data_IF_337601032128
#
_entry.id   IF_337601032128
#
_cell.length_a   1.000
_cell.length_b   1.000
_cell.length_c   1.000
_cell.angle_alpha   90.00
_cell.angle_beta   90.00
_cell.angle_gamma   90.00
#
_symmetry.space_group_name_H-M   'P 1'
#
loop_
_entity.id
_entity.type
_entity.pdbx_description
1 polymer ?
#
# COMPACT_ATOMS: atom_id res chain seq x y z
N UNK A 1 -1.85 1.43 5.76
CA UNK A 1 -0.62 2.45 5.34
C UNK A 1 -1.16 3.28 3.90
N UNK A 2 -2.30 3.00 3.37
CA UNK A 2 -2.60 4.06 2.30
C UNK A 2 -2.99 5.68 2.86
N UNK A 3 -3.13 6.17 4.30
CA UNK A 3 -2.78 7.50 4.65
C UNK A 3 -1.90 8.40 4.38
N UNK A 4 -0.63 7.42 4.13
CA UNK A 4 0.73 8.68 3.79
C UNK A 4 0.66 9.22 2.77
N UNK A 5 0.48 8.88 1.89
CA UNK A 5 0.36 9.70 0.81
C UNK A 5 -0.58 11.24 0.29
N UNK A 6 -1.64 11.08 1.28
CA UNK A 6 -2.77 12.05 1.31
C UNK A 6 -2.00 13.14 2.44
N UNK A 7 -1.69 12.12 3.31
CA UNK A 7 -1.11 13.53 4.59
C UNK A 7 -0.11 14.42 4.45
N UNK A 8 0.82 14.91 3.29
CA UNK A 8 2.17 15.37 3.31
C UNK A 8 1.85 16.24 2.70
N UNK A 9 0.45 16.22 1.29
CA UNK A 9 0.19 17.45 0.72
C UNK A 9 -0.58 18.39 1.36
N UNK A 10 -0.97 17.95 3.21
CA UNK A 10 -2.23 18.95 3.76
C UNK A 10 -1.04 19.64 4.64
N UNK A 11 0.03 19.53 5.05
CA UNK A 11 0.94 19.98 6.22
C UNK A 11 1.08 22.02 6.16
N UNK A 12 0.78 22.29 5.09
CA UNK A 12 1.21 23.92 4.56
C UNK A 12 0.07 24.70 4.87
N UNK A 13 -1.20 24.20 4.85
CA UNK A 13 -2.63 25.11 4.57
C UNK A 13 -3.68 24.34 5.73
N UNK A 14 -3.74 25.48 6.76
CA UNK A 14 -4.51 25.70 8.09
C UNK A 14 -5.41 24.63 9.03
N UNK A 15 -5.52 25.11 9.75
CA UNK A 15 -6.30 24.54 11.25
C UNK A 15 -7.50 25.07 10.92
N UNK A 16 -8.40 23.74 11.36
CA UNK A 16 -9.79 24.43 11.13
C UNK A 16 -10.61 24.58 10.09
N UNK A 17 -11.40 23.80 9.81
CA UNK A 17 -12.84 23.00 8.87
C UNK A 17 -12.96 21.75 8.67
N UNK A 18 -13.91 21.13 8.17
CA UNK A 18 -14.23 19.74 8.54
C UNK A 18 -13.69 18.70 7.66
N UNK A 19 -13.55 18.02 8.36
CA UNK A 19 -12.65 16.37 8.02
C UNK A 19 -13.57 15.56 6.95
N UNK A 20 -14.60 16.43 7.01
CA UNK A 20 -15.58 15.43 6.35
C UNK A 20 -15.63 14.83 4.57
N UNK A 21 -15.29 16.08 4.14
CA UNK A 21 -14.98 16.04 2.49
C UNK A 21 -13.53 15.59 2.28
N UNK A 22 -12.79 15.24 2.81
CA UNK A 22 -11.69 14.25 2.80
C UNK A 22 -11.83 13.01 1.99
N UNK A 23 -13.03 12.13 2.27
CA UNK A 23 -12.88 11.09 1.59
C UNK A 23 -13.58 10.91 0.61
N UNK A 24 -13.72 11.85 -0.01
CA UNK A 24 -15.10 11.49 -1.25
C UNK A 24 -14.62 11.22 -2.87
N UNK A 25 -13.31 10.87 -2.99
CA UNK A 25 -12.61 10.54 -4.31
C UNK A 25 -12.16 9.18 -4.51
N UNK A 26 -11.27 8.76 -3.12
CA UNK A 26 -10.33 7.95 -3.30
C UNK A 26 -11.20 6.48 -3.64
N UNK A 27 -12.68 6.49 -3.15
CA UNK A 27 -12.79 5.37 -2.22
C UNK A 27 -13.57 3.86 -3.95
N UNK A 28 -13.69 5.02 -5.18
CA UNK A 28 -14.36 3.85 -6.36
C UNK A 28 -12.63 3.04 -7.08
N UNK A 29 -11.54 3.90 -7.31
CA UNK A 29 -10.26 3.79 -6.71
C UNK A 29 -9.67 2.36 -6.22
N UNK A 30 -10.49 2.72 -4.95
CA UNK A 30 -9.71 1.70 -3.73
C UNK A 30 -10.38 0.65 -4.17
N UNK A 31 -11.97 0.38 -4.33
CA UNK A 31 -12.67 -0.91 -4.68
C UNK A 31 -12.19 -1.97 -6.10
N UNK A 32 -11.84 -1.26 -6.83
CA UNK A 32 -10.76 -1.82 -7.63
C UNK A 32 -8.89 -2.53 -7.01
N UNK A 33 -8.68 -1.14 -6.47
CA UNK A 33 -6.98 -1.68 -6.19
C UNK A 33 -7.57 -3.17 -5.22
N UNK A 34 -8.70 -3.06 -4.19
CA UNK A 34 -8.98 -4.08 -3.16
C UNK A 34 -9.38 -5.65 -3.79
N UNK A 35 -9.79 -5.46 -4.72
CA UNK A 35 -10.55 -6.53 -5.90
C UNK A 35 -9.12 -7.47 -6.30
N UNK A 36 -8.33 -6.48 -6.46
CA UNK A 36 -6.75 -7.04 -7.26
C UNK A 36 -5.99 -7.51 -5.97
N UNK A 37 -6.31 -7.02 -4.63
CA UNK A 37 -5.59 -8.09 -3.06
C UNK A 37 -6.25 -8.51 -2.95
N UNK A 38 -7.79 -9.16 -3.17
CA UNK A 38 -8.58 -10.15 -2.61
C UNK A 38 -8.28 -11.38 -4.18
N UNK A 39 -8.12 -11.42 -5.30
CA UNK A 39 -8.20 -12.32 -5.86
C UNK A 39 -6.72 -13.32 -5.35
N UNK A 40 -5.61 -12.60 -5.21
CA UNK A 40 -4.33 -13.54 -4.42
C UNK A 40 -4.99 -14.09 -3.60
N UNK A 41 -5.76 -14.00 -2.90
CA UNK A 41 -6.18 -14.93 -1.17
C UNK A 41 -7.00 -15.68 -1.43
N UNK A 42 -7.56 -16.05 -2.65
CA UNK A 42 -8.46 -17.10 -2.94
C UNK A 42 -8.29 -18.13 -3.69
N UNK A 43 -7.48 -17.82 -4.67
CA UNK A 43 -7.03 -19.16 -5.37
C UNK A 43 -5.63 -19.97 -5.06
N UNK A 44 -6.27 -20.52 -4.32
CA UNK A 44 -5.11 -22.12 -3.51
C UNK A 44 -5.43 -23.22 -3.81
N UNK A 45 -5.86 -23.33 -5.52
CA UNK A 45 -6.05 -24.47 -6.15
C UNK A 45 -5.95 -24.70 -7.38
N UNK A 46 -5.46 -23.69 -8.31
CA UNK A 46 -5.10 -23.79 -9.49
C UNK A 46 -3.60 -22.93 -9.96
N UNK A 47 -3.16 -23.99 -10.31
CA UNK A 47 -1.31 -23.79 -10.76
C UNK A 47 -1.42 -23.13 -12.25
N UNK A 48 -2.74 -22.15 -12.40
CA UNK A 48 -2.19 -20.92 -13.52
C UNK A 48 -1.39 -19.85 -13.53
N UNK A 49 -0.89 -19.19 -13.99
CA UNK A 49 0.19 -18.12 -14.13
C UNK A 49 -0.81 -16.82 -13.54
N UNK A 50 -0.14 -16.60 -12.74
CA UNK A 50 -0.68 -15.39 -11.48
C UNK A 50 -1.55 -14.42 -12.56
N UNK A 51 -2.69 -14.10 -13.31
CA UNK A 51 -3.45 -13.21 -13.72
C UNK A 51 -3.57 -11.92 -13.03
N UNK A 52 -3.57 -12.57 -11.59
CA UNK A 52 -3.72 -11.19 -10.85
C UNK A 52 -2.36 -10.43 -10.34
N UNK A 53 -1.74 -11.19 -11.37
CA UNK A 53 0.16 -10.15 -10.31
C UNK A 53 -0.10 -8.57 -10.60
N UNK A 54 0.27 -8.37 -9.11
CA UNK A 54 0.35 -6.99 -9.46
C UNK A 54 1.55 -6.38 -10.07
N UNK A 55 1.39 -5.37 -11.30
CA UNK A 55 2.33 -4.80 -11.89
C UNK A 55 3.01 -3.51 -11.29
N UNK A 56 2.12 -3.09 -10.68
CA UNK A 56 2.07 -1.48 -10.23
C UNK A 56 2.67 -1.59 -8.61
N UNK A 57 2.81 -0.79 -8.12
CA UNK A 57 2.74 0.21 -6.75
C UNK A 57 1.71 0.55 -6.66
N UNK A 58 0.55 -0.19 -5.63
CA UNK A 58 -0.89 0.60 -5.74
C UNK A 58 -0.60 2.29 -5.13
N UNK A 59 0.03 2.34 -4.08
CA UNK A 59 0.34 4.02 -3.43
C UNK A 59 0.64 4.95 -4.87
N UNK A 60 1.31 4.44 -5.91
CA UNK A 60 1.50 5.17 -6.90
C UNK A 60 0.31 5.76 -8.02
N UNK A 61 -1.13 5.03 -7.95
CA UNK A 61 -1.63 5.06 -8.65
C UNK A 61 -3.01 6.10 -7.74
N UNK A 62 -3.73 5.22 -7.32
CA UNK A 62 -4.49 5.20 -6.24
C UNK A 62 -4.50 6.52 -5.30
N UNK A 63 -2.89 6.63 -4.88
CA UNK A 63 -2.92 8.03 -3.52
C UNK A 63 -2.47 8.88 -4.48
N UNK A 64 -1.97 9.03 -5.74
CA UNK A 64 -1.66 10.03 -6.96
C UNK A 64 -3.24 10.83 -7.62
N UNK A 65 -4.21 10.17 -7.46
CA UNK A 65 -5.84 10.39 -7.46
C UNK A 65 -6.11 11.27 -6.13
N UNK A 66 -5.81 10.39 -5.28
CA UNK A 66 -6.47 10.57 -3.98
C UNK A 66 -6.07 12.05 -3.55
N UNK A 67 -4.54 12.14 -3.72
CA UNK A 67 -3.44 13.63 -3.64
C UNK A 67 -4.47 14.75 -4.66
N UNK A 68 -4.39 14.68 -6.07
CA UNK A 68 -5.18 15.45 -6.91
C UNK A 68 -6.77 15.89 -6.82
N UNK A 69 -7.38 14.88 -5.95
CA UNK A 69 -9.03 15.18 -5.54
C UNK A 69 -8.84 15.62 -3.83
N UNK A 70 -8.05 15.71 -3.10
CA UNK A 70 -7.74 16.70 -1.85
C UNK A 70 -7.24 17.92 -2.39
N UNK A 71 -6.13 18.30 -2.95
CA UNK A 71 -5.11 19.25 -3.01
C UNK A 71 -6.61 20.15 -4.05
N UNK A 72 -7.88 19.51 -5.27
CA UNK A 72 -8.31 19.89 -5.94
C UNK A 72 -9.52 20.82 -5.39
N UNK A 73 -9.79 19.62 -3.91
CA UNK A 73 -10.96 20.39 -2.81
C UNK A 73 -10.41 21.49 -1.78
N UNK A 74 -9.22 21.40 -1.74
CA UNK A 74 -8.56 22.71 -0.57
C UNK A 74 -8.48 24.22 -1.42
N UNK A 75 -8.09 23.64 -3.29
CA UNK A 75 -8.37 24.64 -3.81
C UNK A 75 -9.43 25.22 -4.19
N UNK A 76 -10.74 24.69 -3.60
CA UNK A 76 -12.26 25.06 -3.90
C UNK A 76 -12.40 25.11 -5.32
N UNK A 77 -11.81 24.13 -6.20
CA UNK A 77 -12.14 24.15 -7.84
C UNK A 77 -13.52 23.48 -8.27
N UNK A 78 -13.97 24.26 -9.07
CA UNK A 78 -15.22 23.41 -9.63
C UNK A 78 -15.10 21.94 -10.23
N UNK A 79 -16.77 22.20 -10.82
CA UNK A 79 -16.56 20.38 -11.04
C UNK A 79 -15.73 20.05 -12.50
N UNK A 80 -15.64 21.51 -13.42
CA UNK A 80 -14.92 20.65 -14.22
C UNK A 80 -13.33 20.47 -14.17
N UNK A 81 -12.87 21.45 -13.23
CA UNK A 81 -11.62 21.80 -12.94
C UNK A 81 -11.34 20.20 -11.89
N UNK A 82 -12.22 19.88 -10.91
CA UNK A 82 -11.64 18.57 -10.31
C UNK A 82 -11.75 17.86 -11.34
N UNK A 83 -12.42 17.33 -12.58
CA UNK A 83 -12.55 16.37 -13.82
C UNK A 83 -11.01 16.17 -13.83
N UNK A 84 -10.51 17.94 -14.17
CA UNK A 84 -9.32 18.00 -14.93
C UNK A 84 -8.19 17.48 -14.36
N UNK A 85 -8.22 18.02 -13.41
CA UNK A 85 -7.00 17.73 -12.01
C UNK A 85 -6.95 15.78 -12.35
N UNK A 86 -8.19 15.29 -12.31
CA UNK A 86 -7.81 13.43 -12.06
C UNK A 86 -7.44 13.33 -12.95
N UNK A 87 -7.54 13.76 -14.08
CA UNK A 87 -7.35 13.40 -15.40
C UNK A 87 -5.55 13.88 -15.87
N UNK A 88 -5.29 14.60 -15.48
CA UNK A 88 -3.58 15.48 -15.24
C UNK A 88 -3.37 14.10 -14.46
N UNK A 89 -3.52 14.05 -12.91
CA UNK A 89 -3.09 13.25 -12.30
C UNK A 89 -2.61 11.80 -12.67
N UNK A 90 -3.66 10.87 -13.43
CA UNK A 90 -3.62 9.73 -14.36
C UNK A 90 -2.43 9.51 -15.25
N UNK A 91 -1.75 10.70 -15.56
CA UNK A 91 -0.84 10.78 -16.54
C UNK A 91 0.79 10.72 -15.84
N UNK A 92 0.76 11.27 -14.54
CA UNK A 92 1.47 10.98 -13.47
C UNK A 92 1.53 9.61 -13.22
N UNK A 93 0.67 9.02 -12.72
CA UNK A 93 0.16 7.87 -11.97
C UNK A 93 0.81 6.52 -12.31
N UNK A 94 1.42 5.92 -11.58
CA UNK A 94 2.30 4.46 -11.87
C UNK A 94 3.93 4.60 -11.71
N UNK A 95 4.17 3.47 -10.60
CA UNK A 95 5.59 3.07 -10.54
C UNK A 95 5.45 1.65 -10.75
N UNK A 96 6.39 0.97 -11.12
CA UNK A 96 6.37 -0.46 -11.22
C UNK A 96 7.01 -1.16 -9.64
N UNK A 97 6.42 -2.47 -9.61
CA UNK A 97 6.72 -3.00 -7.83
C UNK A 97 7.87 -3.33 -8.23
N UNK A 98 8.38 -3.47 -9.06
CA UNK A 98 10.25 -3.86 -8.61
C UNK A 98 10.86 -2.93 -7.67
N UNK A 99 10.76 -1.87 -7.61
CA UNK A 99 10.77 -0.96 -6.45
C UNK A 99 10.63 -1.32 -4.73
N UNK A 100 9.36 -2.07 -5.04
CA UNK A 100 8.74 -2.30 -3.74
C UNK A 100 10.02 -2.46 -2.73
N UNK A 101 10.87 -3.07 -2.84
CA UNK A 101 11.93 -3.91 -1.47
C UNK A 101 13.26 -2.96 -1.72
N UNK A 102 13.67 -1.79 -2.35
CA UNK A 102 14.72 -1.00 -2.76
C UNK A 102 14.62 0.45 -1.92
N UNK A 103 15.55 0.83 -2.11
CA UNK A 103 15.09 2.64 -1.12
C UNK A 103 14.09 3.50 -2.21
N UNK A 104 14.13 3.11 -3.29
CA UNK A 104 13.47 3.95 -4.31
C UNK A 104 12.07 4.30 -3.29
N UNK A 105 11.32 2.84 -2.95
CA UNK A 105 10.11 2.83 -2.09
C UNK A 105 9.29 3.38 -1.53
N UNK A 106 10.20 4.73 -0.70
CA UNK A 106 9.32 5.97 -0.14
C UNK A 106 8.87 7.15 -0.94
N UNK A 107 10.11 6.92 -1.85
CA UNK A 107 9.65 8.12 -2.83
C UNK A 107 8.02 7.84 -3.90
N UNK A 108 7.60 6.56 -3.98
CA UNK A 108 6.64 6.84 -4.78
C UNK A 108 5.20 7.00 -3.50
N UNK A 109 5.31 7.15 -2.43
CA UNK A 109 4.50 8.13 -1.57
C UNK A 109 4.36 9.64 -1.67
N UNK A 110 5.75 10.14 -1.84
CA UNK A 110 6.25 11.38 -2.24
C UNK A 110 6.06 12.04 -3.22
N UNK A 111 6.13 11.20 -4.58
CA UNK A 111 5.71 11.28 -5.87
C UNK A 111 4.33 11.57 -5.64
N UNK A 112 3.31 10.52 -5.21
CA UNK A 112 1.76 10.75 -5.21
C UNK A 112 1.28 11.71 -4.41
N UNK A 113 2.49 12.42 -3.51
CA UNK A 113 1.74 13.21 -2.39
C UNK A 113 1.91 14.56 -3.86
N UNK A 114 3.23 14.89 -4.41
CA UNK A 114 3.60 15.90 -5.67
C UNK A 114 2.78 16.46 -6.09
N UNK A 115 2.96 15.09 -7.21
CA UNK A 115 1.81 15.09 -8.76
C UNK A 115 1.04 15.12 -8.67
N UNK A 116 -0.32 14.80 -7.25
CA UNK A 116 -1.21 15.01 -7.58
C UNK A 116 -1.81 16.72 -6.97
N UNK A 117 -0.84 17.24 -6.13
CA UNK A 117 -0.80 18.88 -5.96
C UNK A 117 -0.67 19.66 -7.28
N UNK A 118 0.60 18.96 -7.95
CA UNK A 118 0.97 19.73 -9.18
C UNK A 118 0.06 19.01 -10.54
N UNK A 119 -1.16 18.34 -10.61
CA UNK A 119 -1.95 18.16 -11.12
C UNK A 119 -3.45 18.61 -10.91
N UNK A 120 -3.68 19.34 -9.61
CA UNK A 120 -4.77 20.04 -9.24
C UNK A 120 -4.17 21.87 -9.85
N UNK A 121 -3.04 21.78 -9.32
CA UNK A 121 -2.87 23.39 -9.66
C UNK A 121 -2.78 23.19 -11.27
N UNK A 122 -2.28 22.79 -12.13
CA UNK A 122 -2.40 22.71 -13.34
C UNK A 122 -3.80 22.69 -14.07
N UNK A 123 -4.90 22.14 -13.32
CA UNK A 123 -6.23 22.08 -13.19
C UNK A 123 -6.58 23.68 -13.08
N UNK A 124 -6.61 24.29 -11.91
CA UNK A 124 -6.42 25.56 -11.52
C UNK A 124 -6.40 26.49 -12.57
N UNK A 125 -5.37 25.94 -13.12
CA UNK A 125 -4.85 27.54 -14.46
C UNK A 125 -5.58 27.15 -15.86
N UNK A 126 -6.76 25.65 -15.56
CA UNK A 126 -7.05 25.41 -16.80
C UNK A 126 -6.78 24.61 -17.98
N UNK A 127 -5.55 23.92 -17.59
CA UNK A 127 -5.33 23.05 -18.11
C UNK A 127 -6.16 21.33 -17.83
N UNK A 128 -6.40 21.10 -19.45
CA UNK A 128 -7.20 19.91 -19.50
C UNK A 128 -6.77 18.70 -19.68
N UNK A 129 -7.84 17.58 -19.59
CA UNK A 129 -7.47 16.42 -19.30
C UNK A 129 -8.62 15.39 -20.12
N UNK A 130 -8.43 14.32 -20.25
CA UNK A 130 -9.44 13.05 -21.41
C UNK A 130 -10.89 13.51 -20.35
N UNK A 131 -11.60 13.52 -20.57
CA UNK A 131 -13.18 13.70 -19.75
C UNK A 131 -13.53 12.46 -19.22
N UNK A 132 -13.79 11.50 -19.70
CA UNK A 132 -13.97 9.73 -19.18
C UNK A 132 -12.54 9.10 -19.13
N UNK A 133 -11.19 9.73 -18.32
CA UNK A 133 -10.09 8.83 -18.16
C UNK A 133 -10.28 7.93 -17.07
N UNK A 134 -11.38 7.85 -16.37
CA UNK A 134 -11.52 7.02 -15.46
C UNK A 134 -12.55 5.79 -15.47
N UNK A 135 -13.39 5.81 -16.94
CA UNK A 135 -14.25 5.47 -17.48
C UNK A 135 -13.29 3.80 -18.60
N UNK A 136 -12.19 4.59 -18.81
CA UNK A 136 -11.15 3.69 -19.96
C UNK A 136 -10.54 2.69 -19.56
N UNK A 137 -10.42 1.73 -20.64
CA UNK A 137 -9.15 0.66 -20.16
C UNK A 137 -7.63 1.75 -20.41
N UNK A 138 -7.38 2.20 -21.40
CA UNK A 138 -6.58 3.23 -22.12
C UNK A 138 -6.57 3.99 -21.43
N UNK A 139 -7.31 4.45 -20.02
CA UNK A 139 -6.93 5.71 -19.23
C UNK A 139 -6.56 4.93 -18.04
N UNK A 140 -6.58 5.21 -16.51
CA UNK A 140 -6.24 4.63 -15.77
C UNK A 140 -6.55 3.35 -15.69
N UNK A 141 -7.41 2.44 -16.40
CA UNK A 141 -7.70 1.26 -16.50
C UNK A 141 -6.20 0.35 -16.89
N UNK A 142 -5.34 0.97 -17.66
CA UNK A 142 -4.28 0.66 -17.75
C UNK A 142 -3.43 0.42 -17.00
N UNK A 143 -3.57 0.46 -15.41
CA UNK A 143 -2.79 -0.06 -14.45
C UNK A 143 -3.58 -1.19 -13.57
N UNK A 144 -4.50 -1.82 -14.57
CA UNK A 144 -5.21 -2.82 -13.80
C UNK A 144 -5.11 -3.90 -14.98
N UNK A 145 -5.37 -5.24 -14.57
CA UNK A 145 -5.34 -6.18 -15.65
C UNK A 145 -7.14 -6.67 -15.34
N UNK A 146 -7.54 -5.95 -14.23
CA UNK A 146 -8.97 -6.42 -14.77
C UNK A 146 -10.19 -4.94 -14.54
N UNK A 147 -10.53 -4.26 -15.33
CA UNK A 147 -11.29 -3.02 -15.07
C UNK A 147 -12.37 -2.59 -15.11
N UNK A 148 -13.16 -2.80 -14.02
CA UNK A 148 -14.56 -2.71 -14.45
C UNK A 148 -14.67 -1.53 -13.16
N UNK A 149 -14.99 -0.42 -13.57
CA UNK A 149 -15.61 1.54 -13.36
C UNK A 149 -16.75 1.36 -12.74
N UNK A 150 -16.90 1.52 -11.25
CA UNK A 150 -18.14 1.38 -10.88
C UNK A 150 -18.69 3.54 -10.43
N UNK A 151 -20.06 3.99 -11.00
CA UNK A 151 -20.43 4.79 -10.86
C UNK A 151 -20.61 5.08 -9.30
N UNK A 152 -19.79 5.53 -8.47
CA UNK A 152 -20.24 6.64 -7.47
C UNK A 152 -21.46 6.98 -6.55
N UNK A 153 -22.12 6.54 -5.55
CA UNK A 153 -23.15 6.32 -5.10
C UNK A 153 -23.42 8.30 -4.93
N UNK A 154 -24.69 9.16 -5.11
CA UNK A 154 -25.02 10.28 -4.48
C UNK A 154 -24.03 10.85 -2.92
N UNK A 155 -24.04 11.61 -3.07
CA UNK A 155 -23.64 12.21 -1.48
C UNK A 155 -25.04 12.08 -0.35
N UNK A 156 -25.70 12.23 -0.79
CA UNK A 156 -27.05 12.07 0.17
C UNK A 156 -27.30 10.22 0.58
N UNK A 157 -26.43 9.68 -0.03
CA UNK A 157 -27.04 8.32 0.75
C UNK A 157 -25.14 8.02 0.60
N UNK A 158 -23.97 8.47 0.97
CA UNK A 158 -22.57 8.07 0.32
C UNK A 158 -22.10 7.22 1.59
N UNK A 159 -22.04 5.43 1.68
CA UNK A 159 -21.73 5.26 2.50
C UNK A 159 -19.84 5.10 2.69
N UNK A 160 -19.17 5.79 3.52
CA UNK A 160 -17.92 5.81 3.58
C UNK A 160 -17.00 4.76 3.72
N UNK A 161 -16.33 4.67 2.82
CA UNK A 161 -15.36 3.17 3.24
C UNK A 161 -14.93 2.48 4.63
N UNK A 162 -14.39 3.99 5.11
CA UNK A 162 -13.92 4.22 6.42
C UNK A 162 -14.66 3.82 7.44
N UNK A 163 -16.15 4.46 7.06
CA UNK A 163 -16.95 3.51 8.22
C UNK A 163 -17.11 2.09 8.03
N UNK A 164 -17.21 1.09 7.24
CA UNK A 164 -16.95 -0.10 6.73
C UNK A 164 -15.65 -0.71 7.19
N UNK A 165 -14.89 0.14 6.83
CA UNK A 165 -13.23 -0.94 6.62
C UNK A 165 -12.09 -0.03 7.52
N UNK A 166 -12.06 -0.87 8.74
CA UNK A 166 -10.50 0.32 9.10
C UNK A 166 -9.20 -0.28 8.37
N UNK A 167 -8.46 0.63 8.91
CA UNK A 167 -6.76 0.62 8.82
C UNK A 167 -6.33 -0.05 9.65
N UNK A 168 -4.74 -1.49 8.70
CA UNK A 168 -4.26 -1.89 9.89
C UNK A 168 -2.72 -0.44 10.11
N UNK A 169 -2.74 -0.72 11.80
CA UNK A 169 -1.63 -0.12 11.99
C UNK A 169 -0.69 -1.32 12.38
N UNK A 170 0.99 -0.73 11.54
CA UNK A 170 2.08 -1.47 12.11
C UNK A 170 2.40 -1.36 13.29
N UNK A 171 3.15 -2.52 13.88
CA UNK A 171 3.20 -2.98 15.52
C UNK A 171 5.15 -2.28 15.19
N UNK A 172 5.86 -3.38 14.30
CA UNK A 172 6.94 -2.34 13.44
C UNK A 172 7.38 -2.63 11.98
N UNK A 173 8.47 -1.90 11.32
CA UNK A 173 8.11 -1.29 10.34
C UNK A 173 8.37 -2.09 9.04
N UNK A 174 8.00 -3.30 8.81
CA UNK A 174 8.11 -4.01 7.70
C UNK A 174 6.76 -4.08 7.09
N UNK A 175 6.46 -5.32 5.89
CA UNK A 175 5.99 -5.38 5.03
C UNK A 175 4.59 -6.23 5.82
N UNK A 176 3.30 -5.87 5.78
CA UNK A 176 2.26 -6.36 6.82
C UNK A 176 2.37 -7.46 6.89
N UNK A 177 2.21 -8.29 5.76
CA UNK A 177 2.12 -10.13 5.56
C UNK A 177 2.79 -10.46 6.69
N UNK A 178 3.92 -9.90 6.84
CA UNK A 178 4.80 -10.28 7.83
C UNK A 178 4.76 -10.23 8.97
N UNK A 179 3.65 -9.32 9.37
CA UNK A 179 3.13 -8.73 11.14
C UNK A 179 2.53 -10.93 11.22
N UNK A 180 1.22 -11.49 10.50
CA UNK A 180 1.31 -12.29 11.17
C UNK A 180 2.44 -13.53 10.73
N UNK A 181 3.23 -13.65 10.34
CA UNK A 181 5.00 -14.24 10.49
C UNK A 181 5.54 -14.17 11.68
N UNK A 182 5.30 -12.86 12.09
CA UNK A 182 6.33 -12.30 13.28
C UNK A 182 5.26 -12.91 14.85
N UNK A 183 4.01 -13.21 14.18
CA UNK A 183 3.14 -13.31 15.55
C UNK A 183 3.06 -14.80 15.74
N UNK A 184 2.99 -15.58 14.45
CA UNK A 184 3.31 -17.12 14.81
C UNK A 184 4.31 -17.44 15.10
N UNK A 185 5.78 -16.94 14.37
CA UNK A 185 7.14 -16.87 15.21
C UNK A 185 7.07 -16.99 16.43
N UNK A 186 6.56 -16.14 17.16
CA UNK A 186 6.63 -15.48 18.39
C UNK A 186 5.60 -16.37 18.99
N UNK A 187 4.75 -17.11 19.25
CA UNK A 187 3.76 -18.21 19.40
C UNK A 187 4.33 -19.20 19.50
N UNK A 188 4.72 -19.71 18.35
CA UNK A 188 6.13 -20.95 18.75
C UNK A 188 7.00 -20.57 19.28
N UNK A 189 7.89 -19.63 19.53
CA UNK A 189 9.44 -19.51 20.47
C UNK A 189 8.77 -20.16 21.81
N UNK A 190 7.57 -18.95 21.85
CA UNK A 190 7.41 -19.60 23.61
C UNK A 190 6.94 -20.58 24.08
N UNK A 191 6.27 -21.67 23.56
CA UNK A 191 6.73 -23.15 23.74
C UNK A 191 7.85 -23.95 23.26
N UNK A 192 8.61 -23.15 22.44
CA UNK A 192 9.86 -23.47 22.77
C UNK A 192 10.99 -23.55 23.91
N UNK A 193 10.91 -22.26 24.22
CA UNK A 193 11.70 -21.43 24.83
C UNK A 193 11.31 -21.67 26.85
N UNK A 194 9.99 -22.20 27.01
CA UNK A 194 9.42 -22.65 28.16
C UNK A 194 10.23 -23.85 28.91
N UNK A 195 10.93 -24.35 28.23
CA UNK A 195 11.58 -25.52 28.34
C UNK A 195 13.45 -25.30 28.41
N UNK A 196 13.34 -24.25 28.35
CA UNK A 196 14.73 -23.39 28.33
C UNK A 196 14.85 -22.35 29.11
N UNK A 197 16.42 -21.62 29.37
CA UNK A 197 16.52 -20.67 30.21
C UNK A 197 16.50 -19.46 29.03
N UNK A 198 14.75 -19.32 28.77
CA UNK A 198 14.67 -18.84 27.60
C UNK A 198 15.44 -18.29 26.22
N UNK A 199 16.48 -19.23 25.91
CA UNK A 199 17.65 -19.42 24.92
C UNK A 199 16.98 -20.08 23.86
N UNK A 200 16.50 -19.86 22.37
CA UNK A 200 15.97 -20.82 21.55
C UNK A 200 17.18 -22.29 21.39
N UNK A 201 16.94 -23.14 21.17
CA UNK A 201 18.08 -24.40 21.18
C UNK A 201 17.81 -24.33 19.80
N UNK A 202 18.67 -23.53 19.33
CA UNK A 202 19.18 -24.10 17.84
C UNK A 202 19.90 -24.99 17.23
N UNK A 203 20.61 -25.66 18.17
CA UNK A 203 21.19 -26.93 17.94
C UNK A 203 20.11 -27.94 17.57
N UNK A 204 18.81 -27.53 18.07
CA UNK A 204 17.60 -28.60 17.93
C UNK A 204 16.76 -28.33 16.87
N UNK A 205 17.10 -27.36 16.18
CA UNK A 205 16.14 -26.94 14.71
C UNK A 205 16.84 -27.32 14.01
N UNK A 206 16.17 -28.63 13.13
CA UNK A 206 16.26 -28.86 11.33
C UNK A 206 15.41 -28.39 11.01
N UNK A 207 14.46 -27.00 10.99
CA UNK A 207 13.99 -27.04 9.56
C UNK A 207 12.77 -26.09 9.95
N UNK A 208 12.90 -25.13 9.60
CA UNK A 208 11.79 -23.73 10.08
C UNK A 208 10.63 -23.59 8.62
N UNK A 209 9.91 -23.95 8.70
CA UNK A 209 8.49 -24.02 7.60
C UNK A 209 7.39 -23.05 7.41
N UNK A 210 7.19 -22.12 6.75
CA UNK A 210 6.52 -20.93 6.56
C UNK A 210 5.31 -21.19 5.81
N UNK A 211 4.19 -21.77 6.36
CA UNK A 211 3.50 -21.25 5.49
C UNK A 211 2.24 -20.09 5.14
N UNK A 212 2.81 -19.68 4.30
CA UNK A 212 2.20 -18.27 3.83
C UNK A 212 2.16 -18.11 2.77
N UNK A 213 0.80 -17.52 2.08
CA UNK A 213 0.48 -16.70 0.93
C UNK A 213 1.94 -16.45 -0.21
N UNK A 214 1.44 -16.51 -1.71
CA UNK A 214 2.77 -16.68 -2.68
C UNK A 214 2.81 -14.63 -2.91
N UNK A 215 4.03 -14.51 -2.07
CA UNK A 215 4.33 -12.86 -2.21
C UNK A 215 5.39 -12.82 -3.10
N UNK A 216 5.77 -13.09 -4.23
CA UNK A 216 7.23 -12.99 -4.98
C UNK A 216 7.82 -12.05 -4.20
N UNK A 217 7.74 -10.69 -4.00
CA UNK A 217 8.58 -9.50 -3.92
C UNK A 217 8.64 -9.69 -2.24
N UNK A 218 7.95 -10.50 -1.12
CA UNK A 218 8.05 -10.18 0.25
C UNK A 218 8.84 -12.14 0.33
N UNK A 219 8.85 -13.19 -0.73
CA UNK A 219 9.75 -14.14 -0.54
C UNK A 219 11.70 -13.78 -0.86
N UNK A 220 11.93 -13.11 0.22
CA UNK A 220 13.73 -12.79 0.54
C UNK A 220 14.11 -13.62 1.33
N UNK A 221 15.12 -14.75 1.10
CA UNK A 221 15.39 -16.38 2.39
C UNK A 221 16.91 -15.35 2.88
N UNK A 222 17.60 -14.34 2.00
CA UNK A 222 18.77 -14.21 2.41
C UNK A 222 18.46 -12.21 2.02
N UNK A 223 17.70 -11.58 3.02
CA UNK A 223 18.07 -10.25 2.53
C UNK A 223 19.41 -9.70 2.91
N UNK A 224 19.83 -8.94 1.98
CA UNK A 224 21.14 -8.47 2.21
C UNK A 224 21.12 -6.83 2.61
N UNK A 225 20.09 -6.30 2.21
CA UNK A 225 19.56 -4.87 2.83
C UNK A 225 18.51 -4.28 4.14
N UNK A 226 18.25 -3.53 4.29
CA UNK A 226 17.56 -2.82 5.49
C UNK A 226 15.83 -2.80 4.56
N UNK A 227 15.85 -2.56 3.28
CA UNK A 227 14.39 -2.71 2.52
C UNK A 227 14.37 -4.30 2.10
N UNK A 228 15.22 -4.77 1.74
CA UNK A 228 15.06 -6.67 1.81
C UNK A 228 14.70 -7.03 2.65
N UNK A 229 15.23 -7.07 4.21
CA UNK A 229 14.68 -7.80 5.76
C UNK A 229 13.15 -7.24 5.95
N UNK A 230 12.69 -5.89 5.53
CA UNK A 230 11.43 -5.56 6.05
C UNK A 230 10.64 -6.09 4.45
N UNK A 231 11.00 -6.87 3.54
CA UNK A 231 10.17 -7.12 2.40
C UNK A 231 10.84 -8.92 2.42
N UNK A 232 11.11 -9.56 3.70
CA UNK A 232 11.49 -11.20 3.63
C UNK A 232 10.82 -11.27 4.89
N UNK A 233 9.63 -12.84 4.52
CA UNK A 233 9.13 -13.34 5.57
C UNK A 233 10.31 -14.55 6.30
N UNK A 234 11.14 -14.79 5.97
CA UNK A 234 12.11 -15.64 6.93
C UNK A 234 12.79 -15.09 7.46
N UNK A 235 13.45 -13.48 6.95
CA UNK A 235 13.86 -12.83 8.43
C UNK A 235 13.02 -12.42 9.00
N UNK A 236 12.07 -12.17 8.94
CA UNK A 236 10.92 -11.76 10.44
C UNK A 236 10.54 -12.94 10.72
N UNK A 237 10.78 -14.11 10.35
CA UNK A 237 10.50 -15.55 11.18
C UNK A 237 11.62 -15.67 12.28
N UNK A 238 12.66 -15.88 11.74
CA UNK A 238 14.32 -16.14 12.65
C UNK A 238 14.32 -14.98 13.28
N UNK A 239 13.80 -13.65 13.30
CA UNK A 239 14.46 -12.60 14.54
C UNK A 239 13.38 -12.75 15.10
N UNK A 240 11.91 -13.20 15.22
CA UNK A 240 10.94 -13.04 15.97
C UNK A 240 11.50 -14.59 16.86
N UNK A 241 11.59 -15.72 16.18
CA UNK A 241 12.03 -17.05 17.06
C UNK A 241 13.64 -16.34 18.17
N UNK A 242 14.32 -15.72 17.43
CA UNK A 242 15.93 -15.86 18.18
C UNK A 242 15.54 -14.50 19.06
N UNK A 243 14.64 -13.67 18.89
CA UNK A 243 14.14 -12.16 20.21
C UNK A 243 13.25 -12.45 20.80
N UNK A 244 12.27 -13.07 20.52
CA UNK A 244 11.07 -13.02 20.97
C UNK A 244 9.67 -11.83 20.66
N UNK A 245 10.59 -11.00 20.13
CA UNK A 245 9.66 -9.94 19.34
C UNK A 245 10.55 -9.53 18.67
N UNK A 246 9.73 -8.48 17.50
CA UNK A 246 10.24 -7.85 16.43
C UNK A 246 10.45 -6.47 17.29
N UNK A 247 11.29 -5.89 17.79
CA UNK A 247 11.27 -4.56 18.34
C UNK A 247 12.23 -3.31 16.82
N UNK A 248 11.91 -2.26 16.85
CA UNK A 248 12.40 -1.32 15.90
C UNK A 248 13.86 -0.81 16.38
N UNK A 249 14.68 -1.26 17.53
CA UNK A 249 15.65 -0.88 17.09
C UNK A 249 16.94 -2.28 16.94
N UNK A 250 16.67 -2.98 15.98
CA UNK A 250 17.33 -4.16 15.26
C UNK A 250 17.68 -3.69 14.18
N UNK A 251 18.85 -2.53 13.96
CA UNK A 251 19.79 -1.89 12.42
C UNK A 251 19.75 -3.45 12.17
N UNK A 252 19.16 -2.76 10.85
CA UNK A 252 19.29 -4.47 9.77
C UNK A 252 20.84 -3.84 9.48
N UNK A 253 21.52 -4.08 9.79
CA UNK A 253 23.06 -4.33 9.93
C UNK A 253 23.13 -6.31 9.14
N UNK A 254 23.30 -6.47 8.21
CA UNK A 254 23.30 -7.01 7.53
C UNK A 254 24.88 -7.46 7.75
N UNK A 255 25.74 -7.94 8.18
CA UNK A 255 27.12 -7.96 7.93
C UNK A 255 27.63 -8.77 6.86
N UNK A 256 28.23 -7.92 6.31
CA UNK A 256 29.14 -8.51 4.85
C UNK A 256 29.64 -9.61 4.50
#
# INVERSE_FOLDING_TARGET
MWAKGIFPAGIKVFQGRDWVSFCLFGNAILRSAYSQYHGMGQDLSAGEPDQFALKFHPPTVVGTMGSAAACAKLLALDRPKCKNALAIAASYAGAPLANAATQTKPLHVGNAAKHGLEAACLASQGLQGNKQILDMESGIGAFYTDYSPQTLPTLQSYPWLLDQQDVAIKRFPAHLGTHWVADAASSVRRKLVESSDDLLPLDKIEKVILKVPEVKYVNRPSPASEHEARHSFQFVACSALLDGSIKFKRRYQVQP
#
